data_IF_304745696672
#
_entry.id   IF_304745696672
#
_cell.length_a   1.000
_cell.length_b   1.000
_cell.length_c   1.000
_cell.angle_alpha   90.00
_cell.angle_beta   90.00
_cell.angle_gamma   90.00
#
_symmetry.space_group_name_H-M   'P 1'
#
loop_
_entity.id
_entity.type
_entity.pdbx_description
1 polymer ?
#
# COMPACT_ATOMS: atom_id res chain seq x y z
N UNK A 1 12.89 36.28 26.52
CA UNK A 1 13.10 35.07 26.20
C UNK A 1 12.38 34.01 26.33
N UNK A 2 11.29 33.57 25.38
CA UNK A 2 10.12 32.69 25.68
C UNK A 2 10.83 31.58 25.34
N UNK A 3 10.73 30.47 26.26
CA UNK A 3 11.01 29.42 26.46
C UNK A 3 9.77 28.80 25.03
N UNK A 4 10.32 28.04 23.85
CA UNK A 4 9.82 27.04 22.85
C UNK A 4 9.01 26.36 23.86
N UNK A 5 8.08 26.64 24.13
CA UNK A 5 7.24 25.26 24.44
C UNK A 5 6.79 24.29 23.58
N UNK A 6 7.80 22.87 23.80
CA UNK A 6 6.65 21.76 22.81
C UNK A 6 7.01 21.68 21.08
N UNK A 7 7.85 21.81 20.96
CA UNK A 7 7.82 20.97 19.50
C UNK A 7 7.83 18.96 19.74
N UNK A 8 6.75 18.92 19.45
CA UNK A 8 6.25 17.61 18.95
C UNK A 8 6.88 17.15 17.76
N UNK A 9 8.21 15.90 18.55
CA UNK A 9 8.51 15.35 16.76
C UNK A 9 7.41 14.23 17.16
N UNK A 10 7.27 14.21 15.03
CA UNK A 10 6.65 13.36 14.77
C UNK A 10 7.35 12.32 14.06
N UNK A 11 6.86 11.22 14.26
CA UNK A 11 7.10 9.92 13.16
C UNK A 11 6.24 9.32 12.07
N UNK A 12 6.93 9.66 10.65
CA UNK A 12 6.22 9.24 9.50
C UNK A 12 7.03 7.42 9.41
N UNK A 13 6.45 6.56 8.77
CA UNK A 13 6.79 5.44 8.93
C UNK A 13 6.49 5.34 7.18
N UNK A 14 7.46 4.92 6.10
CA UNK A 14 7.43 4.64 5.18
C UNK A 14 7.06 2.78 4.77
N UNK A 15 5.70 2.50 4.66
CA UNK A 15 5.47 0.43 4.41
C UNK A 15 6.30 0.53 2.93
N UNK A 16 7.71 -0.62 3.11
CA UNK A 16 8.04 -1.15 2.28
C UNK A 16 7.11 -1.97 1.48
N UNK A 17 7.64 -1.84 -0.17
CA UNK A 17 6.96 -2.59 -0.40
C UNK A 17 7.26 -4.32 -0.66
N UNK A 18 6.33 -5.07 -0.40
CA UNK A 18 6.94 -6.43 -0.81
C UNK A 18 7.28 -7.23 -2.01
N UNK A 19 8.80 -8.09 -1.76
CA UNK A 19 9.81 -8.50 -2.73
C UNK A 19 9.03 -9.15 -3.72
N UNK A 20 9.25 -9.06 -5.04
CA UNK A 20 9.06 -9.52 -6.20
C UNK A 20 9.73 -11.14 -6.04
N UNK A 21 8.45 -11.99 -6.85
CA UNK A 21 9.11 -13.34 -6.80
C UNK A 21 9.34 -13.67 -8.29
N UNK A 22 10.35 -14.34 -8.53
CA UNK A 22 10.69 -14.29 -10.11
C UNK A 22 10.95 -15.86 -10.29
N UNK A 23 10.74 -16.11 -11.77
CA UNK A 23 11.27 -17.69 -11.78
C UNK A 23 12.90 -17.45 -12.68
N UNK A 24 13.14 -18.86 -12.93
CA UNK A 24 14.34 -18.87 -13.58
C UNK A 24 15.16 -18.11 -14.41
N UNK A 25 13.86 -17.64 -15.23
CA UNK A 25 14.15 -16.82 -16.35
C UNK A 25 14.21 -15.27 -16.04
N UNK A 26 13.97 -14.86 -14.89
CA UNK A 26 13.52 -13.66 -14.42
C UNK A 26 12.31 -13.06 -15.01
N UNK A 27 11.58 -14.27 -15.09
CA UNK A 27 9.76 -13.41 -15.51
C UNK A 27 9.09 -13.55 -13.97
N UNK A 28 8.45 -12.46 -13.89
CA UNK A 28 7.38 -11.91 -12.92
C UNK A 28 6.76 -13.28 -12.95
N UNK A 29 6.32 -13.86 -11.08
CA UNK A 29 5.49 -14.74 -10.83
C UNK A 29 4.60 -14.25 -9.93
N UNK A 30 5.21 -12.96 -8.87
CA UNK A 30 4.46 -11.97 -8.12
C UNK A 30 4.76 -10.96 -7.69
N UNK A 31 4.69 -10.07 -7.76
CA UNK A 31 5.02 -8.50 -7.62
C UNK A 31 3.60 -7.19 -6.95
N UNK A 32 4.54 -6.42 -6.36
CA UNK A 32 3.30 -5.36 -5.93
C UNK A 32 2.74 -4.69 -7.42
N UNK A 33 1.95 -3.97 -7.20
CA UNK A 33 1.41 -2.97 -8.10
C UNK A 33 0.58 -1.92 -7.26
N UNK A 34 0.37 -1.03 -7.91
CA UNK A 34 -0.03 0.23 -7.05
C UNK A 34 -1.61 0.20 -7.46
N UNK A 35 -2.58 0.32 -6.57
CA UNK A 35 -4.24 0.38 -6.40
C UNK A 35 -4.19 1.15 -5.66
N UNK A 36 -5.51 1.86 -5.38
CA UNK A 36 -6.13 3.36 -4.78
C UNK A 36 -8.03 2.75 -4.45
N UNK A 37 -8.06 3.65 -3.14
CA UNK A 37 -8.77 3.04 -2.78
C UNK A 37 -9.49 4.62 -2.31
N UNK A 38 -10.87 4.55 -2.65
CA UNK A 38 -12.27 5.78 -2.95
C UNK A 38 -12.22 6.30 -0.97
N UNK A 39 -12.01 7.38 -1.54
CA UNK A 39 -12.09 8.11 -0.41
C UNK A 39 -13.24 9.36 -0.89
N UNK A 40 -14.38 9.27 0.29
CA UNK A 40 -15.66 10.08 0.46
C UNK A 40 -15.26 11.75 1.39
N UNK A 41 -14.66 12.59 1.17
CA UNK A 41 -14.90 13.80 2.09
C UNK A 41 -16.72 14.44 2.14
N UNK A 42 -16.66 14.51 3.31
CA UNK A 42 -18.19 14.63 3.80
C UNK A 42 -18.05 16.04 4.46
N UNK A 43 -17.45 16.56 4.78
CA UNK A 43 -17.18 17.93 5.54
C UNK A 43 -17.98 18.96 4.27
N UNK A 44 -19.48 19.74 4.90
CA UNK A 44 -19.88 20.79 4.11
C UNK A 44 -19.10 21.78 4.11
N UNK A 45 -18.06 22.23 4.99
CA UNK A 45 -17.19 23.26 5.17
C UNK A 45 -15.25 23.04 4.24
N UNK A 46 -15.70 22.11 3.76
CA UNK A 46 -14.77 22.17 2.77
C UNK A 46 -14.35 22.51 1.69
N UNK A 47 -13.84 23.16 0.69
CA UNK A 47 -13.70 24.03 -0.37
C UNK A 47 -12.39 24.22 -0.61
N UNK A 48 -12.28 23.78 -1.86
CA UNK A 48 -10.87 24.25 -2.85
C UNK A 48 -11.36 25.27 -3.65
N UNK A 49 -10.59 26.18 -3.95
CA UNK A 49 -10.83 27.85 -4.55
C UNK A 49 -12.10 27.86 -4.85
N UNK A 50 -12.68 28.01 -3.47
CA UNK A 50 -14.51 28.24 -3.91
C UNK A 50 -15.28 27.62 -4.04
N UNK A 51 -14.93 25.99 -4.26
CA UNK A 51 -15.91 25.40 -4.92
C UNK A 51 -15.93 24.57 -4.10
N UNK A 52 -17.40 23.65 -3.65
CA UNK A 52 -17.68 22.23 -2.72
C UNK A 52 -16.45 21.56 -3.08
N UNK A 53 -15.68 21.02 -2.42
CA UNK A 53 -14.95 20.26 -1.99
C UNK A 53 -15.27 18.70 -1.18
N UNK A 54 -16.96 18.77 -0.96
CA UNK A 54 -17.31 17.13 0.06
C UNK A 54 -18.08 17.06 -1.27
N UNK A 55 -19.25 15.46 -0.91
CA UNK A 55 -19.78 15.13 -1.80
C UNK A 55 -21.05 15.58 -1.57
N UNK A 56 -21.66 16.53 -2.61
CA UNK A 56 -22.67 17.19 -2.61
C UNK A 56 -23.88 16.37 -2.93
N UNK A 57 -24.15 15.13 -3.46
CA UNK A 57 -24.80 14.13 -3.74
C UNK A 57 -24.60 13.50 -3.87
N UNK A 58 -24.40 12.28 -2.54
CA UNK A 58 -24.72 11.69 -2.17
C UNK A 58 -24.89 9.82 -3.08
N UNK A 59 -26.52 10.34 -3.73
CA UNK A 59 -27.16 9.14 -4.41
C UNK A 59 -26.09 9.08 -5.91
N UNK A 60 -26.36 10.64 -6.70
CA UNK A 60 -25.86 10.14 -7.68
C UNK A 60 -23.99 9.80 -7.73
N UNK A 61 -23.30 10.30 -6.95
CA UNK A 61 -22.17 9.77 -6.30
C UNK A 61 -22.19 8.11 -6.78
N UNK A 62 -23.06 7.36 -5.38
CA UNK A 62 -23.33 6.45 -5.37
C UNK A 62 -23.37 5.77 -6.59
N UNK A 63 -24.18 5.97 -7.22
CA UNK A 63 -24.83 5.11 -8.16
C UNK A 63 -23.59 5.50 -9.73
N UNK A 64 -22.58 6.16 -9.94
CA UNK A 64 -21.82 6.78 -10.54
C UNK A 64 -20.75 6.14 -10.78
N UNK A 65 -20.30 5.72 -9.07
CA UNK A 65 -18.92 4.80 -9.09
C UNK A 65 -19.44 3.53 -8.85
N UNK A 66 -20.69 3.08 -8.50
CA UNK A 66 -21.01 1.70 -8.62
C UNK A 66 -21.27 1.42 -10.10
N UNK A 67 -21.18 2.24 -10.88
CA UNK A 67 -21.73 2.18 -12.84
C UNK A 67 -20.45 1.59 -13.32
N UNK A 68 -19.44 2.16 -12.54
CA UNK A 68 -17.55 2.19 -12.75
C UNK A 68 -17.49 0.92 -12.55
N UNK A 69 -17.39 0.48 -11.35
CA UNK A 69 -16.67 -0.16 -10.32
C UNK A 69 -17.49 -1.88 -10.74
N UNK A 70 -18.80 -1.99 -11.35
CA UNK A 70 -19.72 -3.16 -11.42
C UNK A 70 -19.26 -3.96 -10.59
N UNK A 71 -20.17 -4.93 -10.71
CA UNK A 71 -19.72 -6.53 -9.90
C UNK A 71 -20.48 -6.61 -8.96
N UNK A 72 -19.95 -6.83 -7.77
CA UNK A 72 -20.63 -7.04 -6.52
C UNK A 72 -20.48 -5.57 -5.73
N UNK A 73 -20.63 -4.50 -6.31
CA UNK A 73 -20.76 -2.91 -5.50
C UNK A 73 -22.02 -2.42 -6.11
N UNK A 74 -22.40 -2.20 -4.87
CA UNK A 74 -23.57 -1.93 -4.66
C UNK A 74 -24.12 -0.37 -4.58
N UNK A 75 -24.70 0.61 -5.14
CA UNK A 75 -24.84 1.88 -4.90
C UNK A 75 -25.69 1.99 -3.95
N UNK A 76 -26.26 1.42 -3.46
CA UNK A 76 -27.03 1.46 -2.32
C UNK A 76 -25.82 1.20 -0.86
N UNK A 77 -25.07 0.29 -0.73
CA UNK A 77 -24.19 0.17 0.08
C UNK A 77 -23.40 1.09 -0.02
N UNK A 78 -22.58 1.77 -0.81
CA UNK A 78 -22.20 3.01 -0.88
C UNK A 78 -22.54 4.18 -0.13
N UNK A 79 -23.83 4.33 -0.99
CA UNK A 79 -24.71 5.44 -0.36
C UNK A 79 -25.52 5.25 1.63
N UNK A 80 -25.40 4.04 1.55
CA UNK A 80 -25.27 3.65 3.50
C UNK A 80 -24.67 3.92 4.09
N UNK A 81 -23.38 3.41 3.75
CA UNK A 81 -21.85 3.65 4.21
C UNK A 81 -21.65 5.55 4.08
N UNK A 82 -21.78 6.29 3.24
CA UNK A 82 -21.79 7.81 3.23
C UNK A 82 -22.42 8.45 4.11
N UNK A 83 -24.26 7.87 4.19
CA UNK A 83 -24.97 8.68 5.21
C UNK A 83 -24.62 8.08 6.80
N UNK A 84 -24.32 6.62 7.19
CA UNK A 84 -23.78 6.46 8.03
C UNK A 84 -22.49 7.58 8.61
N UNK A 85 -21.37 7.45 7.91
CA UNK A 85 -20.03 8.59 8.24
C UNK A 85 -20.61 10.14 8.68
N UNK A 86 -21.60 10.38 7.55
CA UNK A 86 -21.98 11.45 8.09
C UNK A 86 -22.53 12.14 9.02
N UNK A 87 -23.69 11.01 9.44
CA UNK A 87 -24.34 11.13 10.35
C UNK A 87 -23.44 10.69 11.99
N UNK A 88 -22.35 10.15 11.79
CA UNK A 88 -21.25 10.13 12.86
C UNK A 88 -20.21 11.44 12.76
N UNK A 89 -20.54 12.55 12.23
CA UNK A 89 -19.96 13.55 11.78
C UNK A 89 -18.59 13.52 11.25
N UNK A 90 -17.90 12.10 10.71
CA UNK A 90 -16.94 12.14 9.77
C UNK A 90 -16.41 13.26 9.17
N UNK A 91 -15.37 13.39 8.80
CA UNK A 91 -14.99 14.72 7.92
C UNK A 91 -14.91 13.87 6.34
N UNK A 92 -13.96 12.27 6.72
CA UNK A 92 -14.49 11.71 5.19
C UNK A 92 -14.26 10.04 5.71
N UNK A 93 -14.87 9.11 5.01
CA UNK A 93 -14.87 7.40 5.03
C UNK A 93 -14.25 7.08 3.35
N UNK A 94 -13.23 5.94 3.61
CA UNK A 94 -13.62 4.77 2.69
C UNK A 94 -15.31 4.19 2.54
N UNK A 95 -15.45 3.69 1.00
CA UNK A 95 -16.56 3.64 0.67
C UNK A 95 -17.06 2.17 0.69
N UNK A 96 -15.93 1.37 1.51
CA UNK A 96 -16.43 0.00 1.80
C UNK A 96 -15.68 -1.16 0.97
N UNK A 97 -16.27 -2.65 0.73
CA UNK A 97 -16.22 -3.60 -0.07
C UNK A 97 -16.21 -3.00 -1.24
N UNK A 98 -14.81 -3.63 -2.23
CA UNK A 98 -14.66 -3.50 -3.31
C UNK A 98 -14.54 -2.17 -4.01
N UNK A 99 -14.44 -0.86 -3.31
CA UNK A 99 -14.05 0.72 -3.38
C UNK A 99 -12.21 0.65 -2.90
N UNK A 100 -11.99 -0.43 -2.26
CA UNK A 100 -10.23 -0.87 -2.18
C UNK A 100 -10.04 -1.17 -3.02
N UNK A 101 -8.08 -0.87 -2.87
CA UNK A 101 -7.45 -1.42 -3.67
C UNK A 101 -7.85 -1.80 -5.48
N UNK A 102 -8.64 -1.09 -5.85
CA UNK A 102 -9.59 -1.01 -7.28
C UNK A 102 -7.73 -0.20 -8.14
N UNK A 103 -7.55 -0.88 -9.62
CA UNK A 103 -6.92 -0.67 -10.43
C UNK A 103 -6.98 1.32 -11.01
N UNK A 104 -5.81 1.01 -11.37
CA UNK A 104 -5.46 2.35 -12.21
C UNK A 104 -5.94 3.13 -13.31
N UNK A 105 -7.09 2.18 -14.10
CA UNK A 105 -7.89 2.48 -15.13
C UNK A 105 -9.39 3.05 -14.87
N UNK A 106 -9.82 2.36 -13.20
CA UNK A 106 -10.99 2.18 -12.88
C UNK A 106 -10.44 3.49 -11.81
N UNK A 107 -9.80 3.80 -10.94
CA UNK A 107 -9.73 4.81 -10.39
C UNK A 107 -9.62 6.13 -11.43
N UNK A 108 -8.82 6.14 -13.09
CA UNK A 108 -9.29 7.28 -13.85
C UNK A 108 -10.76 7.66 -14.54
N UNK A 109 -11.42 6.42 -14.28
CA UNK A 109 -12.52 6.28 -15.12
C UNK A 109 -13.49 6.76 -13.66
N UNK A 110 -13.41 6.54 -12.96
CA UNK A 110 -13.99 7.23 -11.66
C UNK A 110 -13.60 9.04 -11.54
N UNK A 111 -12.24 9.27 -12.10
CA UNK A 111 -11.70 10.96 -11.80
C UNK A 111 -12.38 11.87 -13.01
N UNK A 112 -12.31 10.74 -13.95
CA UNK A 112 -12.67 11.58 -15.19
C UNK A 112 -14.27 11.92 -15.04
N UNK A 113 -15.31 11.16 -14.09
CA UNK A 113 -16.39 11.62 -13.61
C UNK A 113 -16.61 12.89 -13.42
N UNK A 114 -15.36 13.69 -12.66
CA UNK A 114 -15.42 15.06 -11.96
C UNK A 114 -16.03 15.25 -10.54
N UNK A 115 -16.71 13.97 -9.50
CA UNK A 115 -17.19 13.93 -8.79
C UNK A 115 -17.42 14.68 -7.39
N UNK A 116 -17.46 15.87 -7.33
CA UNK A 116 -16.61 16.40 -5.74
C UNK A 116 -16.40 15.87 -4.90
N UNK A 117 -15.84 16.25 -3.82
CA UNK A 117 -15.46 15.22 -2.89
C UNK A 117 -14.72 13.96 -2.79
N UNK A 118 -14.81 13.29 -3.80
CA UNK A 118 -14.73 12.33 -4.31
C UNK A 118 -12.82 12.19 -4.49
N UNK A 119 -11.91 11.05 -3.70
CA UNK A 119 -10.29 11.26 -3.64
C UNK A 119 -10.14 9.60 -3.71
N UNK A 120 -9.08 9.81 -3.93
CA UNK A 120 -8.07 8.53 -3.82
C UNK A 120 -6.99 8.42 -3.10
N UNK A 121 -6.52 7.47 -2.20
CA UNK A 121 -5.19 7.26 -1.65
C UNK A 121 -4.51 6.09 -2.18
N UNK A 122 -3.41 6.10 -2.31
CA UNK A 122 -2.61 5.42 -3.85
C UNK A 122 -2.22 4.29 -2.54
N UNK A 123 -2.72 2.75 -2.77
CA UNK A 123 -2.25 1.73 -1.71
C UNK A 123 -1.40 0.59 -2.74
N UNK A 124 -1.33 -0.43 -2.27
CA UNK A 124 -0.67 -1.56 -3.17
C UNK A 124 -1.41 -2.67 -2.84
N UNK A 125 -1.38 -3.36 -4.20
CA UNK A 125 -1.90 -4.83 -4.17
C UNK A 125 -1.03 -6.03 -4.78
N UNK A 126 -1.13 -6.84 -4.40
CA UNK A 126 -0.34 -8.32 -5.26
C UNK A 126 -1.09 -8.59 -6.53
N UNK A 127 -0.25 -8.72 -7.15
CA UNK A 127 -0.57 -9.17 -8.38
C UNK A 127 0.22 -10.31 -9.30
N UNK A 128 -0.30 -11.01 -9.97
CA UNK A 128 0.20 -12.68 -10.17
C UNK A 128 0.16 -12.53 -11.48
N UNK A 129 1.06 -12.27 -12.17
CA UNK A 129 1.24 -12.33 -13.94
C UNK A 129 0.46 -13.56 -14.92
N UNK A 130 1.23 -14.38 -13.81
CA UNK A 130 1.38 -15.90 -14.44
C UNK A 130 0.08 -16.30 -14.11
N UNK A 131 -1.33 -15.89 -13.80
CA UNK A 131 -2.81 -16.16 -13.65
C UNK A 131 -2.56 -17.94 -12.33
N UNK A 132 -2.81 -18.66 -12.74
CA UNK A 132 -2.92 -19.73 -12.22
C UNK A 132 -1.82 -20.77 -11.84
N UNK A 133 -0.64 -20.15 -12.56
CA UNK A 133 0.63 -21.28 -12.61
C UNK A 133 1.08 -21.19 -11.94
N UNK A 134 1.18 -22.77 -11.32
CA UNK A 134 1.94 -22.89 -10.20
C UNK A 134 1.64 -21.98 -8.80
N UNK A 135 0.21 -22.21 -8.60
CA UNK A 135 -0.87 -21.28 -7.65
C UNK A 135 -0.65 -22.39 -5.78
N UNK A 136 -0.38 -23.48 -6.61
CA UNK A 136 -0.45 -24.10 -4.95
C UNK A 136 0.96 -23.61 -4.40
N UNK A 137 2.10 -23.71 -5.30
CA UNK A 137 3.32 -23.39 -5.02
C UNK A 137 3.58 -22.11 -4.24
N UNK A 138 3.47 -21.37 -5.35
CA UNK A 138 3.33 -19.95 -4.92
C UNK A 138 2.80 -19.06 -3.69
N UNK A 139 0.96 -19.78 -3.81
CA UNK A 139 0.29 -19.50 -2.94
C UNK A 139 -0.23 -18.18 -3.39
N UNK A 140 -0.51 -17.34 -1.96
CA UNK A 140 -0.76 -16.14 -2.14
C UNK A 140 -0.66 -14.80 -1.36
N UNK A 141 -1.02 -13.54 -0.89
CA UNK A 141 -1.00 -12.79 -0.35
C UNK A 141 -1.77 -11.75 -0.22
N UNK A 142 -2.73 -11.19 0.70
CA UNK A 142 -3.03 -10.04 0.70
C UNK A 142 -2.93 -9.41 1.55
N UNK A 143 -3.92 -8.10 1.64
CA UNK A 143 -3.76 -6.90 2.65
C UNK A 143 -4.76 -7.51 3.98
N UNK A 144 -3.65 -7.03 4.98
CA UNK A 144 -3.88 -7.14 6.04
C UNK A 144 -4.26 -6.23 6.97
N UNK A 145 -5.48 -5.71 7.41
CA UNK A 145 -5.78 -4.39 8.18
C UNK A 145 -5.32 -3.97 9.04
N UNK A 146 -4.81 -5.15 10.30
CA UNK A 146 -4.24 -4.95 11.61
C UNK A 146 -2.59 -4.31 11.35
N UNK A 147 -2.25 -5.01 10.19
CA UNK A 147 -0.54 -5.15 9.98
C UNK A 147 -0.81 -3.70 8.58
N UNK A 148 -1.82 -3.16 8.31
CA UNK A 148 -1.80 -2.14 7.37
C UNK A 148 -0.66 -2.73 6.06
N UNK A 149 -0.62 -3.51 5.62
CA UNK A 149 0.38 -4.38 4.86
C UNK A 149 -0.15 -5.10 4.24
N UNK A 150 0.74 -5.83 2.78
CA UNK A 150 0.11 -7.44 2.13
C UNK A 150 1.12 -7.77 2.84
N UNK A 151 0.69 -9.43 3.50
CA UNK A 151 0.82 -10.75 4.31
C UNK A 151 0.57 -11.86 3.56
N UNK A 152 1.67 -12.56 3.28
CA UNK A 152 1.84 -13.89 2.51
C UNK A 152 0.77 -15.09 3.75
N UNK A 153 -0.23 -15.51 2.87
CA UNK A 153 -1.46 -16.07 3.11
C UNK A 153 -1.20 -17.70 3.23
N UNK A 154 -0.53 -18.52 2.58
CA UNK A 154 -0.50 -19.22 1.63
C UNK A 154 0.73 -19.78 0.81
N UNK A 155 1.45 -20.72 0.91
CA UNK A 155 2.65 -21.06 0.01
C UNK A 155 4.13 -20.47 0.24
N UNK A 156 4.71 -20.23 -1.01
CA UNK A 156 5.86 -19.51 -1.16
C UNK A 156 5.77 -18.06 -0.54
N UNK A 157 4.70 -17.58 -0.65
CA UNK A 157 4.21 -16.21 0.34
C UNK A 157 4.16 -16.25 1.25
N UNK A 158 4.12 -17.02 2.18
CA UNK A 158 3.40 -17.14 3.49
C UNK A 158 5.30 -17.89 3.68
N UNK A 159 5.59 -18.58 3.34
CA UNK A 159 6.78 -19.23 3.89
C UNK A 159 8.28 -18.36 3.83
N UNK A 160 7.92 -17.16 3.35
CA UNK A 160 9.22 -16.24 2.95
C UNK A 160 8.68 -15.19 3.20
N UNK A 161 7.88 -15.14 4.26
CA UNK A 161 7.57 -13.85 4.79
C UNK A 161 8.18 -13.24 5.68
N UNK A 162 9.26 -13.01 5.93
CA UNK A 162 10.42 -12.68 6.70
C UNK A 162 11.05 -12.05 6.00
N UNK A 163 11.17 -12.46 4.54
CA UNK A 163 12.18 -11.69 3.46
C UNK A 163 11.08 -11.08 2.32
N UNK A 164 9.93 -11.31 2.40
CA UNK A 164 9.10 -11.02 1.05
C UNK A 164 8.75 -9.39 1.82
N UNK A 165 8.66 -9.05 3.34
CA UNK A 165 7.91 -8.06 3.54
C UNK A 165 9.09 -6.86 3.91
N UNK A 166 10.05 -7.02 3.45
CA UNK A 166 11.38 -6.00 3.69
C UNK A 166 10.97 -5.51 4.89
N UNK A 167 11.88 -4.49 5.23
CA UNK A 167 11.87 -3.55 6.22
C UNK A 167 11.22 -1.83 6.13
N UNK A 168 10.64 -1.70 6.83
CA UNK A 168 10.05 -0.13 6.79
C UNK A 168 11.37 0.79 6.84
N UNK A 169 10.86 1.79 6.24
CA UNK A 169 11.43 3.34 6.41
C UNK A 169 10.88 3.92 7.18
N UNK A 170 11.33 5.30 8.26
CA UNK A 170 11.28 5.93 8.57
C UNK A 170 11.38 7.19 8.81
N UNK A 171 11.39 8.19 8.73
CA UNK A 171 12.08 9.38 9.24
C UNK A 171 11.07 10.42 9.99
N UNK A 172 11.69 11.02 10.83
CA UNK A 172 11.11 12.41 11.97
C UNK A 172 11.28 14.02 11.51
N UNK A 173 10.44 14.07 12.05
CA UNK A 173 10.74 16.35 11.78
C UNK A 173 10.05 16.43 12.60
N UNK A 174 9.76 18.13 12.96
CA UNK A 174 8.58 18.76 14.22
C UNK A 174 8.22 19.52 13.06
N UNK A 175 6.48 19.98 13.78
CA UNK A 175 5.41 20.34 13.21
C UNK A 175 5.61 21.95 14.13
N UNK A 176 5.21 22.83 13.61
CA UNK A 176 4.72 24.05 13.54
C UNK A 176 3.10 23.87 14.29
N UNK A 177 2.83 24.84 15.60
CA UNK A 177 1.28 24.75 15.69
C UNK A 177 -0.08 24.83 14.72
N UNK A 178 0.16 25.07 13.42
CA UNK A 178 -0.30 24.78 12.58
C UNK A 178 -0.67 23.46 11.81
N UNK A 179 0.15 22.06 12.14
CA UNK A 179 0.80 21.70 11.28
C UNK A 179 1.68 21.04 10.28
N UNK A 180 2.29 22.33 9.85
CA UNK A 180 3.61 22.10 8.89
C UNK A 180 4.66 21.87 9.39
N UNK A 181 5.19 21.38 8.25
CA UNK A 181 6.61 20.62 8.82
C UNK A 181 7.61 22.02 8.76
N UNK A 182 8.29 21.84 10.07
CA UNK A 182 9.33 23.36 9.91
C UNK A 182 10.73 22.71 9.30
N UNK A 183 10.94 23.58 8.15
CA UNK A 183 12.23 23.98 7.61
C UNK A 183 13.53 23.43 8.27
N UNK A 184 14.18 21.99 7.95
CA UNK A 184 15.58 21.55 8.53
C UNK A 184 15.34 20.64 9.53
N UNK A 185 13.66 20.34 10.07
CA UNK A 185 13.98 19.48 11.14
C UNK A 185 14.03 18.16 10.83
N UNK A 186 14.01 17.54 9.35
CA UNK A 186 13.82 16.82 8.65
C UNK A 186 14.82 15.83 9.35
N UNK A 187 15.15 14.35 9.86
CA UNK A 187 15.34 13.16 9.63
C UNK A 187 14.77 12.08 9.48
N UNK A 188 15.61 10.95 8.37
CA UNK A 188 15.48 10.29 7.72
C UNK A 188 16.82 9.32 8.35
N UNK A 189 15.53 8.40 9.56
CA UNK A 189 16.39 7.21 9.93
C UNK A 189 16.68 5.80 9.48
N UNK A 190 15.79 5.81 8.58
CA UNK A 190 16.21 4.19 7.55
C UNK A 190 15.33 4.33 6.29
N UNK A 191 15.70 4.34 5.29
CA UNK A 191 14.85 3.95 3.97
C UNK A 191 14.52 2.42 4.02
N UNK A 192 12.80 2.65 3.52
CA UNK A 192 12.49 1.23 3.34
C UNK A 192 13.20 0.09 2.00
N UNK A 193 13.54 -1.09 2.79
CA UNK A 193 14.59 -1.76 1.66
C UNK A 193 13.54 -3.07 1.47
N UNK A 194 13.56 -2.95 0.07
CA UNK A 194 12.89 -4.30 -0.66
C UNK A 194 13.76 -5.45 -0.70
N UNK A 195 12.70 -6.68 -0.95
CA UNK A 195 13.21 -8.07 -0.79
C UNK A 195 12.82 -8.45 -2.29
N UNK A 196 14.05 -8.75 -3.00
CA UNK A 196 14.00 -9.55 -4.78
C UNK A 196 14.23 -10.90 -4.60
N UNK A 197 13.50 -11.93 -4.31
CA UNK A 197 13.48 -13.43 -4.60
C UNK A 197 13.63 -13.79 -6.08
N UNK A 198 14.93 -14.02 -6.84
CA UNK A 198 15.38 -14.21 -7.91
C UNK A 198 15.81 -15.75 -7.92
N UNK A 199 14.76 -16.81 -8.94
CA UNK A 199 15.06 -18.16 -9.01
C UNK A 199 16.27 -18.43 -9.53
N UNK A 200 17.27 -17.94 -9.66
CA UNK A 200 19.03 -18.26 -9.91
C UNK A 200 19.55 -18.89 -9.13
N UNK A 201 20.00 -20.59 -9.65
CA UNK A 201 20.52 -21.45 -9.46
C UNK A 201 22.01 -21.02 -9.67
N UNK A 202 22.65 -19.75 -9.19
CA UNK A 202 24.21 -19.54 -9.43
C UNK A 202 25.08 -19.39 -8.35
N UNK A 203 26.15 -20.46 -7.74
CA UNK A 203 26.68 -20.27 -6.75
C UNK A 203 27.35 -19.06 -6.10
N UNK A 204 26.83 -18.87 -4.52
CA UNK A 204 26.71 -17.83 -4.17
C UNK A 204 28.73 -17.47 -4.15
N UNK A 205 29.00 -16.39 -4.67
CA UNK A 205 30.06 -15.61 -4.14
C UNK A 205 29.70 -14.32 -3.28
N UNK A 206 30.11 -13.72 -2.06
CA UNK A 206 29.82 -12.99 -1.72
C UNK A 206 30.61 -11.52 -2.43
N UNK A 207 29.87 -10.68 -3.22
CA UNK A 207 30.64 -9.43 -3.24
C UNK A 207 30.77 -8.91 -2.29
N UNK A 208 32.04 -8.23 -1.65
CA UNK A 208 32.43 -7.16 -0.93
C UNK A 208 31.54 -6.10 -1.72
N UNK A 209 30.98 -5.40 -0.66
CA UNK A 209 30.24 -4.00 -0.50
C UNK A 209 31.92 -2.98 -0.54
N UNK A 210 30.93 -2.24 -1.82
CA UNK A 210 32.36 -0.97 -1.77
C UNK A 210 32.07 0.10 -1.08
N UNK A 211 32.93 0.27 0.21
CA UNK A 211 32.99 1.69 1.21
C UNK A 211 32.48 2.81 0.28
N UNK A 212 31.89 3.35 0.61
CA UNK A 212 31.92 5.16 0.31
C UNK A 212 30.33 5.93 0.04
N UNK A 213 29.24 6.45 0.78
CA UNK A 213 28.74 7.29 -0.25
C UNK A 213 27.53 7.29 -0.55
N UNK A 214 26.00 8.26 0.34
CA UNK A 214 25.21 8.64 0.08
C UNK A 214 23.73 7.55 -1.06
N UNK A 215 23.07 7.22 -0.70
CA UNK A 215 21.86 6.99 -1.45
C UNK A 215 21.86 5.86 -1.66
N UNK A 216 21.50 4.40 -1.33
CA UNK A 216 21.06 2.80 -1.37
C UNK A 216 20.04 2.54 -1.10
N UNK A 217 19.49 2.38 -1.77
CA UNK A 217 18.34 1.18 -2.10
C UNK A 217 18.74 -0.12 -2.04
N UNK A 218 18.86 -0.58 -0.91
CA UNK A 218 19.52 -2.19 -0.60
C UNK A 218 18.25 -3.24 -0.76
N UNK A 219 18.64 -3.39 -2.65
CA UNK A 219 17.86 -4.46 -2.80
C UNK A 219 18.90 -5.73 -2.21
N UNK A 220 18.10 -6.49 -1.60
CA UNK A 220 18.36 -7.72 -1.34
C UNK A 220 17.50 -8.96 -2.08
N UNK A 221 18.66 -9.42 -3.25
CA UNK A 221 18.10 -10.27 -3.85
C UNK A 221 18.60 -11.58 -3.25
N UNK A 222 17.66 -12.56 -3.22
CA UNK A 222 17.49 -13.95 -2.27
C UNK A 222 17.81 -15.02 -3.22
N UNK A 223 18.18 -16.21 -2.91
CA UNK A 223 18.30 -17.28 -4.11
C UNK A 223 17.18 -18.58 -3.22
N UNK A 224 16.49 -18.92 -4.42
CA UNK A 224 15.81 -20.08 -3.61
C UNK A 224 16.09 -21.26 -3.39
N UNK A 225 16.58 -21.90 -3.30
CA UNK A 225 17.97 -22.89 -3.06
C UNK A 225 17.71 -23.18 -1.82
N UNK A 226 17.30 -22.02 -0.62
CA UNK A 226 17.20 -22.47 1.08
C UNK A 226 15.77 -22.59 1.11
N UNK A 227 15.28 -22.34 0.81
CA UNK A 227 13.58 -22.03 0.86
C UNK A 227 12.75 -23.66 1.01
N UNK A 228 13.76 -24.40 -0.41
CA UNK A 228 13.06 -26.18 -0.47
C UNK A 228 13.13 -27.07 0.93
N UNK A 229 14.54 -26.51 1.23
CA UNK A 229 15.21 -27.30 2.43
C UNK A 229 14.36 -26.51 3.77
N UNK A 230 14.63 -25.88 4.08
CA UNK A 230 13.27 -25.08 5.28
C UNK A 230 12.17 -26.06 4.73
N UNK A 231 11.23 -26.14 3.71
CA UNK A 231 9.62 -26.33 4.36
C UNK A 231 9.80 -27.97 3.92
N UNK A 232 11.16 -28.67 3.39
CA UNK A 232 11.64 -29.80 3.66
C UNK A 232 11.35 -30.58 5.57
N UNK A 233 12.07 -29.89 5.93
CA UNK A 233 12.20 -29.22 7.91
C UNK A 233 11.19 -29.46 8.48
N UNK A 234 10.04 -28.31 7.86
CA UNK A 234 8.84 -28.42 9.30
C UNK A 234 7.53 -29.28 8.53
N UNK A 235 7.71 -30.31 7.52
CA UNK A 235 7.06 -31.45 7.55
C UNK A 235 7.33 -32.73 8.41
N UNK A 236 8.63 -32.71 8.81
CA UNK A 236 9.21 -33.58 10.08
C UNK A 236 9.66 -33.68 11.27
N UNK A 237 8.45 -33.16 11.72
CA UNK A 237 7.84 -33.10 13.56
C UNK A 237 6.78 -33.49 13.14
#
# INVERSE_FOLDING_TARGET
>A
MQALNGTDIYTETTAAKRGTIYDRNGEIIAQDKVAYTIIAYLDEKREIYGKPAYVVDMEDTAEKIAGVLGGSVNAETLLATMKAAKSSNKVQTELGAGTKRISKEKMQQIKDLNLPGIDFIETSDRDYPTGTFASHLVGFASYDEEEQRIIGKMGLEYALEDYLSGEDGWMQYQRAADGTELPGTRYVGAQAVFAQLANEFHALQPRRLPHGGHEHVVERRFFLVGALHLLNQQHAL
#
